data_IF_119553078809
#
_entry.id   IF_119553078809
#
_cell.length_a   1.000
_cell.length_b   1.000
_cell.length_c   1.000
_cell.angle_alpha   90.00
_cell.angle_beta   90.00
_cell.angle_gamma   90.00
#
_symmetry.space_group_name_H-M   'P 1'
#
loop_
_entity.id
_entity.type
_entity.pdbx_description
1 polymer ?
#
# COMPACT_ATOMS: atom_id res chain seq x y z
N UNK A 1 7.38 13.68 -6.03
CA UNK A 1 5.56 13.74 -5.39
C UNK A 1 5.67 12.54 -4.29
N UNK A 2 5.70 13.24 -3.09
CA UNK A 2 5.17 12.27 -1.85
C UNK A 2 5.35 13.06 -1.22
N UNK A 3 4.03 13.60 -0.80
CA UNK A 3 3.67 14.53 0.59
C UNK A 3 2.74 14.26 0.94
N UNK A 4 2.70 12.61 2.18
CA UNK A 4 1.97 12.56 3.57
C UNK A 4 3.08 12.00 4.41
N UNK A 5 4.02 12.72 5.15
CA UNK A 5 4.87 12.49 6.18
C UNK A 5 4.97 10.92 6.12
N UNK A 6 6.67 11.00 6.33
CA UNK A 6 7.48 9.82 7.01
C UNK A 6 7.27 8.80 6.37
N UNK A 7 7.07 8.31 5.02
CA UNK A 7 6.77 6.71 4.87
C UNK A 7 8.07 6.73 4.34
N UNK A 8 9.23 5.92 4.62
CA UNK A 8 10.53 5.67 4.15
C UNK A 8 10.41 4.37 2.64
N UNK A 9 11.05 4.86 1.50
CA UNK A 9 11.40 3.56 0.42
C UNK A 9 11.17 2.34 0.89
N UNK A 10 11.87 1.98 1.88
CA UNK A 10 12.45 0.63 2.86
C UNK A 10 10.80 0.08 2.96
N UNK A 11 9.82 0.65 3.44
CA UNK A 11 8.80 0.46 3.80
C UNK A 11 7.51 0.19 2.58
N UNK A 12 8.05 0.88 1.29
CA UNK A 12 7.33 0.79 0.26
C UNK A 12 7.69 -0.35 -0.32
N UNK A 13 8.55 -0.44 -0.85
CA UNK A 13 9.57 -1.74 -0.95
C UNK A 13 9.37 -2.87 -0.40
N UNK A 14 8.91 -2.78 1.54
CA UNK A 14 8.42 -4.24 1.85
C UNK A 14 6.97 -4.64 1.97
N UNK A 15 6.28 -3.45 1.46
CA UNK A 15 4.94 -3.62 0.95
C UNK A 15 4.77 -4.14 -0.16
N UNK A 16 5.46 -3.49 -1.38
CA UNK A 16 5.61 -4.25 -2.40
C UNK A 16 6.11 -5.82 -2.21
N UNK A 17 7.32 -6.37 -1.99
CA UNK A 17 7.73 -7.80 -1.99
C UNK A 17 6.82 -8.72 -0.64
N UNK A 18 6.58 -8.22 -0.14
CA UNK A 18 5.60 -8.56 1.18
C UNK A 18 4.76 -7.85 1.88
N UNK A 19 3.43 -7.78 0.79
CA UNK A 19 2.14 -7.39 1.04
C UNK A 19 1.28 -8.02 2.04
N UNK A 20 1.06 -7.96 3.25
CA UNK A 20 -0.13 -8.34 3.95
C UNK A 20 -1.31 -8.71 3.21
N UNK A 21 -2.15 -8.11 2.20
CA UNK A 21 -2.73 -7.96 0.95
C UNK A 21 -2.50 -7.58 -0.48
N UNK A 22 -3.07 -8.35 -1.42
CA UNK A 22 -2.43 -7.59 -2.67
C UNK A 22 -4.16 -7.36 -3.03
N UNK A 23 -4.60 -6.36 -3.71
CA UNK A 23 -6.10 -5.74 -4.31
C UNK A 23 -5.44 -5.97 -5.66
N UNK A 24 -5.60 -6.30 -6.68
CA UNK A 24 -5.86 -6.22 -8.04
C UNK A 24 -7.29 -5.69 -8.68
N UNK A 25 -6.53 -4.03 -9.00
CA UNK A 25 -7.78 -3.04 -9.43
C UNK A 25 -8.06 -3.50 -11.31
N UNK A 26 -9.09 -2.69 -11.87
CA UNK A 26 -9.22 -3.18 -13.23
C UNK A 26 -8.12 -2.31 -14.07
N UNK A 27 -7.80 -2.81 -15.39
CA UNK A 27 -6.39 -2.66 -15.98
C UNK A 27 -5.12 -3.31 -15.40
N UNK A 28 -4.52 -2.01 -15.15
CA UNK A 28 -3.01 -2.65 -14.83
C UNK A 28 -2.29 -2.08 -13.58
N UNK A 29 -3.60 -1.69 -12.78
CA UNK A 29 -3.52 -1.03 -11.15
C UNK A 29 -3.36 -1.96 -10.21
N UNK A 30 -2.70 -2.20 -9.39
CA UNK A 30 -2.49 -2.99 -8.54
C UNK A 30 -2.04 -2.38 -7.40
N UNK A 31 -2.98 -3.09 -6.18
CA UNK A 31 -2.95 -1.97 -4.51
C UNK A 31 -1.69 -3.08 -3.81
N UNK A 32 -0.99 -2.61 -3.36
CA UNK A 32 -0.29 -3.57 -2.09
C UNK A 32 -0.65 -2.82 -0.66
N UNK A 33 -0.77 -3.91 0.13
CA UNK A 33 -1.36 -3.20 1.10
C UNK A 33 -0.33 -4.50 2.17
N UNK A 34 0.40 -3.25 3.60
CA UNK A 34 0.94 -3.70 4.89
C UNK A 34 0.34 -3.30 6.19
N UNK A 35 0.48 -3.95 7.19
CA UNK A 35 0.16 -3.14 8.40
C UNK A 35 1.54 -2.79 8.89
N UNK A 36 1.65 -1.84 9.30
CA UNK A 36 2.89 -0.99 9.66
C UNK A 36 2.13 -0.55 10.78
N UNK A 37 2.55 -1.38 12.48
CA UNK A 37 2.33 -0.79 13.31
C UNK A 37 0.81 -1.22 13.86
N UNK A 38 0.18 0.01 14.03
CA UNK A 38 -1.46 0.28 13.52
C UNK A 38 -1.95 1.02 12.68
N UNK A 39 -0.82 1.15 11.78
CA UNK A 39 -1.49 1.77 10.43
C UNK A 39 -1.47 0.73 9.13
N UNK A 40 -2.47 0.82 8.17
CA UNK A 40 -1.93 -0.33 7.07
C UNK A 40 -1.64 0.97 5.97
N UNK A 41 -0.17 0.47 5.51
CA UNK A 41 0.33 1.41 4.00
C UNK A 41 -0.03 0.38 3.19
N UNK A 42 -0.67 1.88 2.01
CA UNK A 42 -1.65 1.30 1.25
C UNK A 42 0.05 1.98 -0.11
N UNK A 43 0.34 0.91 -0.88
CA UNK A 43 1.12 1.14 -2.55
C UNK A 43 0.41 0.80 -3.27
N UNK A 44 0.05 2.15 -4.07
CA UNK A 44 -0.88 2.15 -5.68
C UNK A 44 0.54 1.62 -6.04
N UNK A 45 0.22 0.66 -7.37
CA UNK A 45 1.42 0.66 -8.42
C UNK A 45 0.26 0.46 -9.98
N UNK A 46 1.62 0.56 -11.26
CA UNK A 46 0.47 0.35 -12.19
C UNK A 46 1.62 -0.03 -12.74
N UNK A 47 1.12 -1.39 -13.88
CA UNK A 47 2.03 -2.61 -14.44
C UNK A 47 1.88 -3.76 -13.74
N UNK A 48 1.41 -4.68 -14.44
CA UNK A 48 1.33 -6.39 -14.40
C UNK A 48 2.50 -6.90 -14.64
N UNK A 49 3.89 -6.87 -15.23
CA UNK A 49 5.11 -6.88 -14.90
C UNK A 49 6.09 -5.76 -14.99
N UNK A 50 7.51 -6.37 -14.24
CA UNK A 50 8.16 -5.55 -13.94
C UNK A 50 8.92 -4.63 -15.19
N UNK A 51 9.23 -3.42 -15.21
CA UNK A 51 9.59 -2.15 -13.94
C UNK A 51 7.89 -2.00 -13.91
N UNK A 52 7.35 -2.42 -12.44
CA UNK A 52 6.30 -1.13 -11.54
C UNK A 52 6.17 0.38 -11.56
N UNK A 53 5.64 0.67 -11.78
CA UNK A 53 5.58 2.60 -11.56
C UNK A 53 4.73 2.71 -10.15
N UNK A 54 5.17 3.17 -9.23
CA UNK A 54 4.70 3.58 -8.06
C UNK A 54 3.50 4.84 -8.29
N UNK A 55 2.19 4.69 -8.15
CA UNK A 55 1.52 5.98 -8.61
C UNK A 55 1.54 6.76 -7.28
N UNK A 56 1.01 5.84 -6.48
CA UNK A 56 0.89 6.59 -4.96
C UNK A 56 0.78 5.94 -3.79
N UNK A 57 1.93 6.66 -2.67
CA UNK A 57 1.72 5.83 -1.61
C UNK A 57 1.24 6.42 -0.28
N UNK A 58 0.23 5.93 1.20
CA UNK A 58 -0.51 7.17 1.61
C UNK A 58 -0.70 6.12 3.11
N UNK A 59 -0.98 5.72 4.09
CA UNK A 59 -1.34 5.41 5.22
C UNK A 59 -2.98 5.03 4.66
N UNK A 60 -3.45 3.85 4.78
CA UNK A 60 -5.13 3.82 4.68
C UNK A 60 -4.99 3.64 6.15
N UNK A 61 -6.09 5.17 6.36
CA UNK A 61 -6.83 5.80 7.54
C UNK A 61 -8.03 4.92 8.36
N UNK A 62 -8.72 4.03 7.17
CA UNK A 62 -9.94 3.58 6.87
C UNK A 62 -10.11 2.02 7.41
N UNK A 63 -8.83 1.03 7.02
CA UNK A 63 -8.11 0.13 8.14
C UNK A 63 -8.66 0.07 9.46
N UNK A 64 -7.84 0.89 10.29
CA UNK A 64 -8.08 1.46 12.07
C UNK A 64 -9.83 1.13 12.30
N UNK A 65 -10.71 0.84 11.52
CA UNK A 65 -12.06 1.05 11.95
C UNK A 65 -12.63 -0.29 11.72
N UNK A 66 -11.86 -1.24 11.23
CA UNK A 66 -12.57 -2.96 11.32
C UNK A 66 -11.92 -3.51 12.39
N UNK A 67 -11.72 -3.08 13.40
CA UNK A 67 -11.02 -4.23 14.58
C UNK A 67 -12.56 -3.89 15.87
N UNK A 68 -13.53 -3.05 15.87
CA UNK A 68 -14.42 -2.59 16.74
C UNK A 68 -15.63 -3.65 16.21
N UNK A 69 -15.90 -4.63 16.57
CA UNK A 69 -17.25 -5.60 16.39
C UNK A 69 -17.23 -5.41 18.16
N UNK A 70 -18.47 -5.52 18.86
CA UNK A 70 -18.58 -5.99 20.15
C UNK A 70 -19.11 -7.30 19.97
#
# INVERSE_FOLDING_TARGET
MLAEGNISEDLVREAILKPDRKEEREGDVCHFIRKVGERFLRVVVRGRTEPYTVLTVFYDRRLRRKGGQP
#
